data_IF_503215060336
#
_entry.id   IF_503215060336
#
_cell.length_a   1.000
_cell.length_b   1.000
_cell.length_c   1.000
_cell.angle_alpha   90.00
_cell.angle_beta   90.00
_cell.angle_gamma   90.00
#
_symmetry.space_group_name_H-M   'P 1'
#
loop_
_entity.id
_entity.type
_entity.pdbx_description
1 polymer ?
#
# COMPACT_ATOMS: atom_id res chain seq x y z
N UNK A 1 18.02 -4.67 12.30
CA UNK A 1 17.10 -5.90 11.82
C UNK A 1 15.36 -6.55 12.41
N UNK A 2 15.13 -6.20 13.54
CA UNK A 2 13.83 -6.72 14.03
C UNK A 2 13.01 -5.54 13.13
N UNK A 3 13.46 -4.46 13.01
CA UNK A 3 12.48 -3.27 12.55
C UNK A 3 11.90 -3.73 11.19
N UNK A 4 13.22 -4.13 10.19
CA UNK A 4 13.31 -4.47 8.76
C UNK A 4 12.41 -5.65 8.64
N UNK A 5 12.24 -6.87 9.50
CA UNK A 5 11.21 -7.89 9.50
C UNK A 5 10.30 -7.85 9.58
N UNK A 6 9.15 -6.62 11.00
CA UNK A 6 8.70 -5.96 10.89
C UNK A 6 7.98 -5.47 9.67
N UNK A 7 8.57 -4.43 9.17
CA UNK A 7 8.57 -3.98 8.02
C UNK A 7 8.07 -4.93 6.91
N UNK A 8 8.77 -5.64 6.45
CA UNK A 8 8.65 -6.67 5.67
C UNK A 8 7.45 -8.01 5.40
N UNK A 9 7.17 -7.69 6.75
CA UNK A 9 5.66 -8.91 7.41
C UNK A 9 4.72 -7.98 6.65
N UNK A 10 4.52 -6.72 7.01
CA UNK A 10 3.28 -5.77 6.90
C UNK A 10 3.02 -4.92 4.81
N UNK A 11 4.85 -4.53 4.70
CA UNK A 11 5.00 -3.74 3.05
C UNK A 11 5.03 -5.44 1.97
N UNK A 12 5.33 -6.17 2.27
CA UNK A 12 5.46 -7.71 1.71
C UNK A 12 4.35 -8.84 1.71
N UNK A 13 4.62 -9.57 3.02
CA UNK A 13 3.85 -10.56 3.67
C UNK A 13 2.71 -10.25 3.75
N UNK A 14 1.62 -9.13 3.81
CA UNK A 14 0.52 -8.66 3.93
C UNK A 14 0.40 -8.62 2.58
N UNK A 15 0.36 -8.15 1.36
CA UNK A 15 0.23 -7.73 -0.19
C UNK A 15 0.28 -9.13 -0.75
N UNK A 16 0.89 -9.85 -0.01
CA UNK A 16 1.38 -11.42 -0.52
C UNK A 16 -0.04 -12.13 -0.08
N UNK A 17 -0.38 -12.23 0.95
CA UNK A 17 -1.36 -13.13 1.90
C UNK A 17 -2.64 -12.21 1.40
N UNK A 18 -3.43 -10.84 0.88
CA UNK A 18 -4.30 -10.86 0.38
C UNK A 18 -4.42 -10.62 -1.56
N UNK A 19 -3.31 -10.90 -2.06
CA UNK A 19 -3.29 -11.95 -3.28
C UNK A 19 -3.94 -13.13 -3.36
N UNK A 20 -3.40 -13.57 -2.68
CA UNK A 20 -4.01 -15.41 -2.27
C UNK A 20 -5.48 -15.02 -1.77
N UNK A 21 -5.95 -14.22 -0.91
CA UNK A 21 -6.83 -14.29 -0.02
C UNK A 21 -7.79 -13.91 -0.82
N UNK A 22 -8.03 -12.91 -2.29
CA UNK A 22 -8.27 -12.40 -3.43
C UNK A 22 -8.79 -13.75 -4.33
N UNK A 23 -8.01 -14.11 -4.63
CA UNK A 23 -7.71 -15.27 -5.32
C UNK A 23 -8.62 -16.53 -5.36
N UNK A 24 -8.02 -16.92 -3.28
CA UNK A 24 -9.29 -17.94 -3.46
C UNK A 24 -10.76 -17.58 -2.78
N UNK A 25 -11.35 -16.13 -2.56
CA UNK A 25 -12.38 -15.42 -2.77
C UNK A 25 -12.95 -15.62 -4.08
N UNK A 26 -12.33 -15.55 -5.21
CA UNK A 26 -12.98 -15.69 -6.19
C UNK A 26 -13.43 -17.14 -6.38
N UNK A 27 -13.33 -18.42 -5.71
CA UNK A 27 -14.07 -18.95 -5.59
C UNK A 27 -15.23 -19.86 -6.17
N UNK A 28 -15.60 -19.91 -7.48
CA UNK A 28 -17.08 -20.58 -7.32
C UNK A 28 -18.19 -19.95 -7.61
N UNK A 29 -17.92 -18.21 -8.21
CA UNK A 29 -19.60 -17.56 -8.40
C UNK A 29 -18.99 -16.51 -9.55
N UNK A 30 -18.15 -16.74 -10.62
CA UNK A 30 -17.85 -15.70 -11.36
C UNK A 30 -18.15 -13.95 -10.68
N UNK A 31 -18.13 -13.75 -9.54
CA UNK A 31 -18.06 -12.42 -8.86
C UNK A 31 -16.43 -11.82 -8.64
N UNK A 32 -16.63 -10.92 -8.37
CA UNK A 32 -15.19 -10.23 -8.41
C UNK A 32 -14.53 -10.66 -7.19
N UNK A 33 -12.87 -10.76 -6.92
CA UNK A 33 -12.42 -11.29 -5.93
C UNK A 33 -12.94 -10.41 -5.01
N UNK A 34 -13.35 -8.57 -4.67
CA UNK A 34 -13.77 -8.07 -4.12
C UNK A 34 -15.11 -8.83 -3.47
N UNK A 35 -15.74 -8.31 -4.28
CA UNK A 35 -17.76 -9.16 -3.64
C UNK A 35 -17.52 -10.16 -2.96
N UNK A 36 -16.75 -11.78 -3.11
CA UNK A 36 -16.42 -12.67 -2.65
C UNK A 36 -15.96 -12.84 -1.28
N UNK A 37 -14.96 -11.47 -0.93
CA UNK A 37 -13.98 -11.17 0.23
C UNK A 37 -15.23 -10.92 1.70
N UNK A 38 -16.28 -10.06 0.49
CA UNK A 38 -17.03 -9.18 1.42
C UNK A 38 -18.54 -9.68 1.23
N UNK A 39 -18.49 -11.02 1.13
CA UNK A 39 -19.71 -11.22 0.93
C UNK A 39 -20.99 -11.81 2.35
N UNK A 40 -20.07 -11.95 3.21
CA UNK A 40 -20.75 -11.91 4.43
C UNK A 40 -21.13 -10.06 5.43
N UNK A 41 -20.41 -8.91 4.89
CA UNK A 41 -20.72 -8.07 5.46
C UNK A 41 -21.88 -7.61 4.73
N UNK A 42 -22.50 -6.53 5.17
CA UNK A 42 -24.37 -5.23 4.55
C UNK A 42 -23.48 -4.78 3.33
N UNK A 43 -23.96 -5.24 2.10
CA UNK A 43 -24.11 -4.34 1.06
C UNK A 43 -23.10 -3.03 0.74
N UNK A 44 -23.98 -2.09 2.33
CA UNK A 44 -23.45 -0.71 2.36
C UNK A 44 -22.23 -0.63 3.08
N UNK A 45 -21.52 -1.74 3.92
CA UNK A 45 -20.37 -1.08 4.56
C UNK A 45 -19.32 -2.00 3.51
N UNK A 46 -19.43 -2.76 2.93
CA UNK A 46 -18.85 -3.47 1.69
C UNK A 46 -18.08 -2.47 0.73
N UNK A 47 -19.41 -1.89 0.03
CA UNK A 47 -19.29 -0.50 -0.76
C UNK A 47 -18.44 0.75 0.11
N UNK A 48 -19.02 0.80 1.26
CA UNK A 48 -17.90 2.22 2.10
C UNK A 48 -16.87 1.69 2.22
N UNK A 49 -16.22 0.07 2.49
CA UNK A 49 -14.98 0.05 2.37
C UNK A 49 -14.18 0.31 1.10
N UNK A 50 -14.86 -0.49 -0.11
CA UNK A 50 -14.29 -0.13 -1.02
C UNK A 50 -13.94 1.56 -1.75
N UNK A 51 -15.40 2.23 -1.17
CA UNK A 51 -14.94 3.52 -1.58
C UNK A 51 -13.83 4.33 -0.95
N UNK A 52 -13.54 4.09 0.52
CA UNK A 52 -12.77 4.09 1.27
C UNK A 52 -11.03 3.87 0.32
N UNK A 53 -10.92 2.61 0.63
CA UNK A 53 -9.77 1.77 -0.27
C UNK A 53 -9.63 2.56 -1.75
N UNK A 54 -10.47 2.91 -2.95
CA UNK A 54 -10.10 3.42 -3.65
C UNK A 54 -9.97 5.01 -3.66
N UNK A 55 -10.26 5.72 -2.68
CA UNK A 55 -10.22 6.74 -2.45
C UNK A 55 -8.82 7.37 -1.70
N UNK A 56 -8.23 6.84 -1.01
CA UNK A 56 -7.01 5.98 -0.63
C UNK A 56 -5.66 6.30 -1.45
N UNK A 57 -6.11 4.98 -1.83
CA UNK A 57 -5.33 4.53 -3.37
C UNK A 57 -5.11 5.70 -4.12
N UNK A 58 -6.08 6.18 -4.67
CA UNK A 58 -6.76 7.41 -5.89
C UNK A 58 -6.53 8.75 -5.73
N UNK A 59 -6.97 9.53 -5.56
CA UNK A 59 -6.93 11.28 -5.39
C UNK A 59 -6.79 11.40 -3.80
N UNK A 60 -6.94 10.67 -2.89
CA UNK A 60 -5.98 11.12 -1.62
C UNK A 60 -4.82 11.22 -1.27
N UNK A 61 -4.44 10.19 -1.14
CA UNK A 61 -2.93 9.60 -0.91
C UNK A 61 -1.97 9.06 -1.85
N UNK A 62 -2.31 8.24 -2.34
CA UNK A 62 -1.13 7.03 -3.33
C UNK A 62 -0.92 8.11 -4.55
N UNK A 63 -2.10 8.05 -5.12
CA UNK A 63 -1.91 8.83 -6.47
C UNK A 63 -1.22 10.32 -6.77
N UNK A 64 -1.66 11.46 -6.06
CA UNK A 64 -0.74 12.79 -5.11
C UNK A 64 0.76 12.61 -4.87
N UNK A 65 0.93 11.27 -4.14
CA UNK A 65 2.57 10.96 -3.79
C UNK A 65 3.35 10.94 -4.59
N UNK A 66 2.69 9.85 -5.69
CA UNK A 66 3.46 9.06 -6.86
C UNK A 66 3.92 10.94 -7.78
N UNK A 67 3.58 11.51 -7.90
CA UNK A 67 3.78 13.08 -8.47
C UNK A 67 5.14 13.45 -7.60
N UNK A 68 4.73 13.39 -6.40
CA UNK A 68 5.67 14.03 -4.91
C UNK A 68 6.98 13.47 -4.91
N UNK A 69 6.75 12.17 -5.04
CA UNK A 69 8.06 11.72 -4.86
C UNK A 69 8.97 11.76 -6.12
N UNK A 70 8.56 12.20 -7.66
CA UNK A 70 8.86 11.96 -8.61
C UNK A 70 9.25 13.46 -8.74
N UNK A 71 8.50 14.50 -7.90
CA UNK A 71 9.17 15.65 -8.19
C UNK A 71 10.30 15.50 -7.20
N UNK A 72 10.24 15.30 -5.67
CA UNK A 72 11.55 15.35 -4.64
C UNK A 72 12.97 14.76 -5.13
N UNK A 73 12.40 13.89 -5.84
CA UNK A 73 13.46 12.98 -6.54
C UNK A 73 14.68 13.62 -7.64
N UNK A 74 13.57 13.74 -8.62
CA UNK A 74 13.49 14.06 -10.10
C UNK A 74 13.89 15.67 -10.43
N UNK A 75 13.21 16.59 -9.99
CA UNK A 75 13.45 17.99 -10.64
C UNK A 75 13.80 18.92 -9.09
N UNK A 76 13.53 18.49 -8.15
CA UNK A 76 14.16 19.81 -6.93
C UNK A 76 15.44 19.76 -6.73
N UNK A 77 16.21 18.64 -6.86
CA UNK A 77 17.22 18.71 -6.70
C UNK A 77 18.18 19.63 -7.44
N UNK A 78 17.56 19.92 -8.90
CA UNK A 78 18.02 20.56 -9.50
C UNK A 78 17.52 22.32 -9.54
N UNK A 79 16.33 22.25 -8.95
CA UNK A 79 16.25 24.04 -8.64
C UNK A 79 16.23 23.95 -7.48
N UNK A 80 17.01 23.97 -6.69
CA UNK A 80 17.73 24.78 -5.58
C UNK A 80 16.47 25.39 -4.53
N UNK A 81 16.76 26.68 -4.31
CA UNK A 81 15.82 27.34 -3.33
C UNK A 81 14.40 27.80 -4.21
N UNK A 82 14.16 27.39 -5.91
CA UNK A 82 12.92 28.31 -6.27
C UNK A 82 11.70 26.67 -6.08
N UNK A 83 12.50 25.99 -5.18
CA UNK A 83 11.76 24.61 -5.34
C UNK A 83 9.89 24.60 -4.54
N UNK A 84 9.13 25.88 -4.04
CA UNK A 84 8.03 26.03 -3.89
C UNK A 84 7.67 26.47 -4.70
N UNK A 85 7.74 27.30 -5.96
CA UNK A 85 6.83 27.69 -6.90
C UNK A 85 7.09 26.86 -8.39
N UNK A 86 7.87 25.71 -7.94
CA UNK A 86 8.57 24.50 -9.53
C UNK A 86 7.47 23.52 -9.21
N UNK A 87 6.72 23.02 -7.75
CA UNK A 87 6.09 22.03 -7.22
C UNK A 87 4.90 22.45 -7.96
N UNK A 88 3.74 23.77 -8.11
CA UNK A 88 2.87 23.84 -8.65
C UNK A 88 2.94 23.52 -10.32
N UNK A 89 3.79 24.23 -10.82
CA UNK A 89 4.03 23.75 -12.28
C UNK A 89 4.41 22.41 -12.22
N UNK A 90 5.40 21.82 -11.91
CA UNK A 90 5.37 20.03 -11.90
C UNK A 90 4.17 19.61 -11.57
N UNK A 91 3.48 20.06 -10.55
CA UNK A 91 2.45 19.00 -10.40
C UNK A 91 1.18 18.86 -11.77
N UNK A 92 0.69 20.13 -12.18
CA UNK A 92 0.31 20.74 -13.06
C UNK A 92 0.76 19.70 -14.61
N UNK A 93 1.86 19.79 -14.86
CA UNK A 93 2.61 19.25 -15.90
C UNK A 93 2.27 17.78 -15.77
N UNK A 94 2.56 16.82 -14.51
CA UNK A 94 2.94 15.67 -14.55
C UNK A 94 1.52 14.89 -14.11
N UNK A 95 0.48 15.62 -14.03
CA UNK A 95 -0.57 15.19 -13.66
C UNK A 95 -1.93 15.40 -14.45
N UNK A 96 -1.15 16.58 -15.71
CA UNK A 96 -2.33 16.83 -16.93
C UNK A 96 -1.66 15.80 -17.79
N UNK A 97 -0.59 15.01 -17.81
CA UNK A 97 0.50 14.20 -18.88
C UNK A 97 -0.26 12.73 -17.87
N UNK A 98 -0.67 12.55 -17.01
CA UNK A 98 -1.09 11.51 -16.07
C UNK A 98 -2.68 11.20 -16.83
N UNK A 99 -3.42 12.26 -16.51
CA UNK A 99 -4.81 12.09 -16.93
C UNK A 99 -5.16 12.28 -18.53
N UNK A 100 -4.12 12.69 -19.27
CA UNK A 100 -4.12 12.65 -20.66
C UNK A 100 -4.20 10.99 -21.72
N UNK A 101 -3.03 10.51 -20.79
CA UNK A 101 -2.78 9.19 -21.08
C UNK A 101 -3.57 7.92 -20.20
N UNK A 102 -4.74 8.39 -19.13
CA UNK A 102 -5.41 7.60 -18.21
C UNK A 102 -7.10 7.86 -19.42
N UNK A 103 -7.46 8.77 -20.14
CA UNK A 103 -7.98 8.83 -20.68
C UNK A 103 -8.43 8.17 -22.26
N UNK A 104 -6.94 7.21 -22.12
CA UNK A 104 -7.57 6.57 -23.57
C UNK A 104 -6.61 4.93 -22.85
N UNK A 105 -7.87 3.57 -22.73
CA UNK A 105 -7.89 2.49 -21.54
C UNK A 105 -6.91 1.77 -22.40
N UNK A 106 -5.58 2.11 -22.29
CA UNK A 106 -4.65 0.68 -22.80
C UNK A 106 -3.18 0.81 -23.31
N UNK A 107 -3.43 1.70 -23.72
CA UNK A 107 -2.39 1.66 -25.14
C UNK A 107 -0.62 1.83 -24.36
N UNK A 108 -0.60 2.71 -23.45
CA UNK A 108 0.86 2.60 -22.63
C UNK A 108 0.98 2.22 -21.23
N UNK A 109 -0.35 1.01 -20.73
CA UNK A 109 0.56 0.04 -19.69
C UNK A 109 1.26 -0.74 -20.16
N UNK A 110 1.19 -1.39 -20.86
CA UNK A 110 2.17 -2.44 -22.16
C UNK A 110 2.96 -2.24 -22.36
N UNK A 111 3.30 -1.23 -22.60
CA UNK A 111 4.75 -0.62 -23.12
C UNK A 111 5.30 -0.21 -22.19
N UNK A 112 5.06 0.14 -20.84
CA UNK A 112 5.19 1.00 -20.06
C UNK A 112 5.96 -0.20 -18.80
N UNK A 113 5.04 -1.48 -18.23
CA UNK A 113 5.47 -2.43 -17.89
C UNK A 113 6.74 -3.50 -18.69
N UNK A 114 6.42 -3.17 -19.46
CA UNK A 114 7.51 -4.17 -20.66
C UNK A 114 9.02 -3.69 -20.47
N UNK A 115 9.20 -2.36 -20.62
CA UNK A 115 10.58 -2.05 -20.82
C UNK A 115 11.37 -0.73 -19.56
N UNK A 116 9.89 -0.27 -18.70
CA UNK A 116 10.64 0.06 -17.57
C UNK A 116 10.76 -0.17 -16.28
N UNK A 117 9.89 -1.57 -16.47
CA UNK A 117 9.97 -2.25 -14.61
C UNK A 117 11.05 -2.65 -14.86
N UNK A 118 12.09 -3.58 -16.00
CA UNK A 118 13.20 -4.10 -15.72
C UNK A 118 14.31 -2.99 -16.10
N UNK A 119 14.38 -1.98 -16.11
CA UNK A 119 15.06 -1.08 -16.28
C UNK A 119 15.12 0.13 -14.76
N UNK A 120 13.85 -0.01 -13.96
CA UNK A 120 13.74 0.22 -12.72
C UNK A 120 14.76 -0.66 -12.04
N UNK A 121 14.08 -2.13 -11.96
CA UNK A 121 14.63 -3.58 -11.05
C UNK A 121 16.11 -3.27 -10.99
N UNK A 122 17.31 -2.99 -12.58
CA UNK A 122 18.34 -2.92 -12.66
C UNK A 122 19.26 -1.66 -11.74
N UNK A 123 18.43 -0.59 -12.38
CA UNK A 123 18.78 0.45 -11.69
C UNK A 123 18.93 0.29 -10.10
N UNK A 124 17.72 -0.27 -9.38
CA UNK A 124 17.78 -0.37 -7.99
C UNK A 124 19.08 -1.70 -7.44
N UNK A 125 19.26 -2.80 -8.12
CA UNK A 125 20.45 -3.42 -8.12
C UNK A 125 21.56 -3.09 -8.43
N UNK A 126 21.90 -1.85 -8.83
CA UNK A 126 22.94 -1.07 -9.33
C UNK A 126 23.35 -0.43 -8.10
N UNK A 127 22.08 0.53 -6.87
CA UNK A 127 22.44 1.27 -6.25
C UNK A 127 22.29 0.50 -4.86
N UNK A 128 21.80 -0.67 -5.04
CA UNK A 128 21.74 -1.89 -4.06
C UNK A 128 23.87 -2.26 -3.79
N UNK A 129 23.90 -3.03 -4.99
CA UNK A 129 25.12 -2.88 -5.37
C UNK A 129 26.38 -1.88 -4.94
N UNK A 130 26.04 -0.63 -5.00
CA UNK A 130 26.58 0.38 -4.96
C UNK A 130 27.07 0.59 -2.82
N UNK A 131 25.71 0.58 -2.64
CA UNK A 131 25.44 0.92 -0.89
C UNK A 131 26.35 -0.48 -0.29
N UNK A 132 26.23 -1.48 -0.61
CA UNK A 132 27.12 -2.83 -0.05
C UNK A 132 28.88 -2.63 -0.42
N UNK A 133 29.39 -2.06 -1.52
CA UNK A 133 30.51 -1.59 -2.32
C UNK A 133 30.84 -0.94 -1.61
N UNK A 134 30.35 -0.06 -1.41
CA UNK A 134 31.00 1.66 -0.88
C UNK A 134 30.18 2.34 0.22
N UNK A 135 29.68 1.72 1.61
CA UNK A 135 28.75 2.48 2.36
C UNK A 135 29.35 3.72 2.60
N UNK A 136 28.55 5.17 2.62
CA UNK A 136 29.24 6.66 2.41
C UNK A 136 29.06 6.86 4.15
N UNK A 137 28.71 5.82 5.37
CA UNK A 137 28.75 6.05 6.96
C UNK A 137 28.48 4.49 7.63
N UNK A 138 28.58 4.77 8.49
CA UNK A 138 28.73 3.82 9.97
C UNK A 138 27.16 3.32 9.96
N UNK A 139 26.20 2.37 10.83
CA UNK A 139 25.49 2.37 10.85
C UNK A 139 24.84 3.09 12.39
N UNK A 140 24.27 3.94 12.36
CA UNK A 140 23.29 4.92 13.62
C UNK A 140 23.13 4.02 14.53
N UNK A 141 23.05 3.89 15.89
CA UNK A 141 22.40 3.69 16.98
C UNK A 141 20.77 3.48 17.11
N UNK A 142 20.28 2.66 17.11
CA UNK A 142 18.66 2.63 17.42
C UNK A 142 18.59 4.05 18.14
N UNK A 143 17.76 4.54 17.89
CA UNK A 143 16.88 5.89 18.57
C UNK A 143 15.42 5.85 18.91
N UNK A 144 14.72 6.22 19.62
CA UNK A 144 13.50 6.32 19.72
C UNK A 144 12.54 5.40 19.84
N UNK A 145 11.68 5.03 19.60
CA UNK A 145 10.68 3.56 19.02
C UNK A 145 11.25 2.33 18.51
N UNK A 146 12.19 2.55 17.98
CA UNK A 146 13.12 1.69 17.34
C UNK A 146 13.91 0.49 18.67
N UNK A 147 14.26 1.39 19.59
CA UNK A 147 14.84 0.89 20.70
C UNK A 147 13.93 -0.29 21.30
N UNK A 148 12.97 0.14 21.90
CA UNK A 148 12.19 -0.67 23.11
C UNK A 148 11.33 -1.24 22.08
N UNK A 149 10.86 -1.57 20.76
CA UNK A 149 9.96 -2.06 20.34
C UNK A 149 10.20 -1.74 18.73
N UNK A 150 11.72 -2.12 18.08
CA UNK A 150 11.73 -1.73 17.12
C UNK A 150 11.15 -3.07 15.64
N UNK A 151 10.65 -4.44 16.10
CA UNK A 151 9.40 -5.03 15.39
C UNK A 151 8.57 -4.34 14.85
N UNK A 152 7.23 -3.79 15.89
CA UNK A 152 6.03 -2.45 15.84
C UNK A 152 6.71 -1.95 15.40
N UNK A 153 7.63 -0.69 15.45
CA UNK A 153 7.51 0.49 14.46
C UNK A 153 8.35 -0.19 12.99
N UNK A 154 8.30 -1.05 13.10
CA UNK A 154 8.69 -1.55 11.61
C UNK A 154 7.23 -1.87 11.14
N UNK A 155 6.59 -2.65 11.34
CA UNK A 155 5.19 -3.27 11.01
C UNK A 155 4.31 -1.73 10.68
N UNK A 156 4.35 -0.96 11.63
CA UNK A 156 3.59 0.19 11.70
C UNK A 156 4.12 1.11 10.25
N UNK A 157 5.21 1.21 10.30
CA UNK A 157 5.98 2.00 9.21
C UNK A 157 5.72 1.31 7.39
N UNK A 158 5.68 -0.45 7.57
CA UNK A 158 5.23 -1.05 6.37
C UNK A 158 3.34 -0.58 6.16
N UNK A 159 2.60 0.29 7.04
CA UNK A 159 1.23 0.68 6.79
C UNK A 159 1.68 2.05 5.60
N UNK A 160 2.15 2.83 5.72
CA UNK A 160 2.70 4.14 5.10
C UNK A 160 2.99 3.52 3.72
N UNK A 161 3.53 2.18 3.18
CA UNK A 161 3.61 1.74 1.48
C UNK A 161 2.53 1.54 0.82
N UNK A 162 1.46 1.48 1.23
CA UNK A 162 -0.10 0.96 1.14
C UNK A 162 0.07 -0.15 0.29
N UNK A 163 0.78 -1.17 0.41
CA UNK A 163 1.06 -1.59 -0.52
C UNK A 163 0.15 -3.12 -0.47
N UNK A 164 -0.70 -3.56 0.83
CA UNK A 164 -1.76 -4.55 1.84
C UNK A 164 -3.05 -3.66 0.58
N UNK A 165 -3.17 -2.40 0.59
CA UNK A 165 -4.46 -1.73 0.23
C UNK A 165 -4.25 -1.60 -1.35
N UNK A 166 -3.31 -1.61 -1.98
CA UNK A 166 -3.02 -1.97 -3.01
C UNK A 166 -3.04 -3.21 -3.96
N UNK A 167 -2.92 -4.40 -3.33
CA UNK A 167 -3.27 -5.68 -3.67
C UNK A 167 -4.66 -5.80 -3.52
N UNK A 168 -5.42 -5.06 -2.71
CA UNK A 168 -6.79 -5.58 -2.64
C UNK A 168 -7.37 -5.16 -3.88
N UNK A 169 -6.97 -3.84 -4.51
CA UNK A 169 -7.35 -2.90 -5.27
C UNK A 169 -7.17 -4.10 -6.43
N UNK A 170 -6.04 -4.37 -6.85
CA UNK A 170 -5.16 -4.62 -8.11
C UNK A 170 -5.44 -6.40 -7.95
N UNK A 171 -5.26 -6.85 -6.74
CA UNK A 171 -5.36 -8.41 -7.39
C UNK A 171 -7.23 -8.69 -7.63
N UNK A 172 -8.19 -7.85 -7.16
CA UNK A 172 -9.54 -7.43 -7.91
C UNK A 172 -9.40 -7.63 -9.23
N UNK A 173 -8.88 -6.31 -9.59
CA UNK A 173 -8.64 -5.67 -11.28
C UNK A 173 -7.70 -6.70 -12.45
N UNK A 174 -7.21 -7.72 -11.68
CA UNK A 174 -6.24 -8.77 -12.27
C UNK A 174 -7.13 -10.00 -12.15
N UNK A 175 -8.38 -10.34 -11.47
CA UNK A 175 -9.35 -11.29 -11.66
C UNK A 175 -9.62 -10.82 -12.73
N UNK A 176 -10.46 -9.69 -12.87
CA UNK A 176 -11.21 -9.47 -14.50
C UNK A 176 -10.74 -9.25 -15.41
N UNK A 177 -9.44 -9.39 -15.53
CA UNK A 177 -8.53 -9.37 -16.70
C UNK A 177 -8.38 -10.68 -16.87
N UNK A 178 -7.98 -11.51 -15.99
CA UNK A 178 -7.93 -13.38 -16.25
C UNK A 178 -9.32 -13.83 -17.06
N UNK A 179 -10.16 -13.14 -16.35
CA UNK A 179 -11.69 -13.60 -17.02
C UNK A 179 -12.19 -13.53 -18.41
N UNK A 180 -11.55 -11.98 -18.46
CA UNK A 180 -11.62 -11.41 -20.08
C UNK A 180 -10.99 -11.88 -20.90
N UNK A 181 -9.93 -12.49 -20.89
CA UNK A 181 -8.98 -13.74 -21.49
C UNK A 181 -9.14 -15.18 -21.03
N UNK A 182 -10.48 -15.49 -21.20
CA UNK A 182 -11.10 -17.12 -20.94
C UNK A 182 -10.50 -17.53 -19.62
N UNK A 183 -9.94 -17.19 -19.21
CA UNK A 183 -9.55 -17.75 -17.99
C UNK A 183 -10.50 -17.71 -16.52
N UNK A 184 -11.31 -18.72 -16.62
CA UNK A 184 -12.82 -18.47 -15.59
C UNK A 184 -12.44 -19.72 -14.28
N UNK A 185 -11.53 -20.38 -14.64
CA UNK A 185 -11.41 -21.52 -13.89
C UNK A 185 -10.81 -21.18 -12.91
N UNK A 186 -10.76 -21.44 -11.17
CA UNK A 186 -10.41 -20.76 -10.28
C UNK A 186 -9.11 -21.76 -9.90
N UNK A 187 -8.54 -22.79 -10.01
CA UNK A 187 -7.23 -23.33 -10.30
C UNK A 187 -6.52 -22.44 -10.78
N UNK A 188 -6.52 -22.03 -12.13
CA UNK A 188 -5.60 -21.33 -12.93
C UNK A 188 -5.86 -19.97 -12.58
N UNK A 189 -6.60 -19.16 -11.99
CA UNK A 189 -6.19 -17.95 -11.31
C UNK A 189 -5.63 -17.80 -9.97
N UNK A 190 -6.08 -18.55 -9.27
CA UNK A 190 -5.26 -19.09 -8.35
C UNK A 190 -3.68 -19.27 -8.32
N UNK A 191 -3.32 -19.79 -9.10
CA UNK A 191 -1.89 -20.49 -9.46
C UNK A 191 -1.06 -19.05 -10.15
N UNK A 192 -1.63 -18.17 -10.97
CA UNK A 192 -1.45 -16.93 -11.63
C UNK A 192 -1.28 -15.95 -10.63
N UNK A 193 -1.76 -15.96 -9.70
CA UNK A 193 -2.41 -14.64 -8.97
C UNK A 193 -1.12 -15.24 -8.11
N UNK A 194 -1.06 -15.90 -7.63
CA UNK A 194 0.24 -16.92 -6.53
C UNK A 194 1.73 -17.05 -7.01
N UNK A 195 1.62 -17.24 -8.18
CA UNK A 195 3.18 -16.78 -9.18
C UNK A 195 3.69 -15.70 -9.03
N UNK A 196 2.60 -14.66 -9.55
CA UNK A 196 2.12 -13.14 -9.42
C UNK A 196 3.34 -12.40 -8.33
N UNK A 197 2.10 -12.95 -7.09
CA UNK A 197 2.24 -12.88 -5.82
C UNK A 197 3.86 -12.81 -5.25
N UNK A 198 3.83 -13.83 -5.74
CA UNK A 198 5.72 -14.77 -5.10
C UNK A 198 6.97 -13.71 -6.07
N UNK A 199 6.25 -13.59 -7.36
CA UNK A 199 7.87 -12.96 -7.76
C UNK A 199 7.37 -11.01 -7.46
N UNK A 200 6.69 -10.73 -7.14
CA UNK A 200 6.62 -9.58 -6.65
C UNK A 200 6.81 -9.59 -5.07
N UNK A 201 6.95 -10.50 -4.27
CA UNK A 201 7.18 -10.47 -3.04
C UNK A 201 8.63 -10.18 -2.68
N UNK A 202 9.37 -11.35 -3.37
CA UNK A 202 10.64 -11.56 -4.13
C UNK A 202 11.79 -10.26 -4.60
N UNK A 203 10.98 -9.21 -5.57
CA UNK A 203 11.19 -8.16 -5.94
C UNK A 203 11.38 -7.09 -5.10
N UNK A 204 10.04 -7.09 -4.28
CA UNK A 204 9.76 -6.00 -3.46
C UNK A 204 11.01 -6.12 -2.12
N UNK A 205 10.95 -7.19 -1.57
CA UNK A 205 11.69 -7.51 -0.59
C UNK A 205 13.11 -7.23 -0.56
N UNK A 206 13.72 -7.46 -2.12
CA UNK A 206 15.10 -6.82 -2.58
C UNK A 206 15.27 -5.74 -2.28
N UNK A 207 14.24 -4.66 -3.01
CA UNK A 207 14.20 -2.84 -2.99
C UNK A 207 14.28 -2.64 -1.36
N UNK A 208 12.95 -3.30 -0.72
CA UNK A 208 13.20 -2.76 0.63
C UNK A 208 14.29 -3.20 1.45
N UNK A 209 15.30 -4.39 1.55
CA UNK A 209 16.13 -4.20 2.06
C UNK A 209 17.24 -3.11 1.29
N UNK A 210 17.68 -3.30 0.02
CA UNK A 210 18.20 -2.47 -0.35
C UNK A 210 18.19 -1.07 -0.03
N UNK A 211 17.14 -0.83 0.17
CA UNK A 211 16.99 0.94 0.34
C UNK A 211 16.52 0.86 2.55
N UNK A 212 16.76 -0.31 2.99
CA UNK A 212 16.82 -0.07 4.23
C UNK A 212 18.44 -0.12 5.04
N UNK A 213 19.02 -0.54 3.63
CA UNK A 213 21.11 -0.62 4.03
C UNK A 213 20.96 0.37 3.50
N UNK A 214 20.52 1.27 2.73
CA UNK A 214 20.81 2.34 1.92
C UNK A 214 20.47 3.88 3.43
N UNK A 215 19.57 3.36 3.50
CA UNK A 215 19.11 4.62 4.81
C UNK A 215 20.01 4.60 6.08
N UNK A 216 20.40 3.36 6.36
CA UNK A 216 21.22 2.86 7.66
C UNK A 216 22.44 3.62 7.44
N UNK A 217 23.02 3.59 6.04
CA UNK A 217 24.81 3.53 5.66
C UNK A 217 24.57 4.96 4.71
N UNK A 218 22.99 6.25 5.32
CA UNK A 218 23.36 7.28 4.67
C UNK A 218 24.00 8.28 5.55
N UNK A 219 24.09 8.59 6.77
CA UNK A 219 24.73 9.28 8.28
C UNK A 219 25.83 9.74 7.86
N UNK A 220 26.85 9.34 6.93
CA UNK A 220 27.91 10.45 6.63
C UNK A 220 27.66 11.46 5.12
N UNK A 221 26.27 10.87 4.48
CA UNK A 221 25.84 11.97 3.77
C UNK A 221 25.18 12.65 3.25
N UNK A 222 24.06 12.84 4.64
CA UNK A 222 23.34 13.58 4.57
C UNK A 222 23.14 14.10 6.18
N UNK A 223 22.71 15.49 6.67
CA UNK A 223 22.62 15.99 8.02
C UNK A 223 21.24 16.46 7.82
N UNK A 224 20.06 16.06 8.54
CA UNK A 224 18.69 17.26 8.41
C UNK A 224 17.88 16.95 6.97
N UNK A 225 17.41 15.45 6.83
CA UNK A 225 16.40 15.38 5.85
C UNK A 225 15.19 15.31 5.97
N UNK A 226 13.98 16.17 5.33
CA UNK A 226 13.12 15.83 5.66
C UNK A 226 12.08 14.62 5.13
N UNK A 227 12.98 14.02 4.24
CA UNK A 227 11.85 12.76 3.48
C UNK A 227 12.92 11.52 3.23
N UNK A 228 12.49 10.64 3.03
CA UNK A 228 13.56 9.58 2.04
C UNK A 228 13.81 9.77 1.01
N UNK A 229 13.34 10.27 0.36
CA UNK A 229 13.72 10.85 -1.20
C UNK A 229 14.88 11.52 -1.34
N UNK A 230 14.94 12.47 -0.76
CA UNK A 230 16.14 13.25 -0.30
C UNK A 230 17.15 12.27 -0.14
N UNK A 231 17.41 11.68 1.15
CA UNK A 231 18.56 10.67 1.13
C UNK A 231 18.81 9.73 -0.14
N UNK A 232 17.94 9.27 -0.62
CA UNK A 232 18.21 8.29 -2.08
C UNK A 232 18.99 9.35 -3.05
N UNK A 233 18.69 10.23 -3.31
CA UNK A 233 19.20 11.22 -4.17
C UNK A 233 20.71 11.99 -3.74
N UNK A 234 21.36 12.26 -2.38
CA UNK A 234 22.10 12.70 -1.68
C UNK A 234 22.66 11.34 -2.23
N UNK A 235 22.66 10.04 -1.87
CA UNK A 235 23.25 8.97 -1.91
C UNK A 235 23.72 8.30 -3.29
N UNK A 236 22.71 8.98 -4.46
CA UNK A 236 23.34 8.53 -5.62
C UNK A 236 24.24 9.57 -6.07
N UNK A 237 24.35 10.84 -5.67
CA UNK A 237 24.60 11.77 -6.01
C UNK A 237 26.22 11.43 -5.55
N UNK A 238 26.53 11.54 -4.15
CA UNK A 238 27.77 10.79 -3.75
C UNK A 238 28.35 9.79 -4.20
N UNK A 239 27.99 8.20 -4.84
CA UNK A 239 28.22 7.23 -5.46
C UNK A 239 28.63 7.75 -7.34
N UNK A 240 27.56 8.19 -7.77
CA UNK A 240 27.70 8.42 -9.41
C UNK A 240 27.35 9.48 -10.09
N UNK A 241 27.72 10.56 -8.83
CA UNK A 241 27.82 12.03 -9.24
C UNK A 241 26.14 12.69 -10.24
N UNK A 242 26.41 13.47 -10.67
CA UNK A 242 25.49 14.51 -11.52
C UNK A 242 24.33 13.52 -12.56
N UNK A 243 25.73 12.65 -12.97
CA UNK A 243 24.98 11.45 -14.40
C UNK A 243 24.15 10.44 -13.51
N UNK A 244 24.50 10.01 -12.63
CA UNK A 244 23.28 8.75 -11.63
C UNK A 244 22.50 9.53 -11.48
N UNK A 245 22.53 10.97 -10.36
CA UNK A 245 21.07 11.63 -10.80
C UNK A 245 20.45 11.98 -11.59
N UNK A 246 20.38 12.18 -12.68
CA UNK A 246 20.11 12.45 -13.74
C UNK A 246 19.13 11.02 -14.27
N UNK A 247 19.84 9.62 -14.17
CA UNK A 247 19.40 8.39 -14.32
C UNK A 247 18.31 8.42 -12.90
N UNK A 248 18.36 8.82 -11.93
CA UNK A 248 17.84 8.13 -11.11
C UNK A 248 16.47 8.80 -11.32
N UNK A 249 16.98 9.95 -11.36
CA UNK A 249 15.41 11.37 -11.78
C UNK A 249 14.40 10.73 -12.61
N UNK A 250 15.14 10.06 -14.10
CA UNK A 250 13.96 9.59 -15.27
C UNK A 250 13.41 8.46 -14.70
N UNK A 251 14.59 7.52 -14.29
CA UNK A 251 13.79 6.39 -13.97
C UNK A 251 12.17 6.65 -13.01
N UNK A 252 12.90 7.31 -11.66
CA UNK A 252 11.61 7.51 -10.94
C UNK A 252 10.56 7.89 -11.31
N UNK A 253 10.48 9.17 -12.12
CA UNK A 253 9.40 10.04 -12.56
C UNK A 253 8.99 9.14 -13.60
N UNK A 254 9.67 8.09 -14.86
CA UNK A 254 8.36 7.50 -15.10
C UNK A 254 7.97 6.26 -14.34
N UNK A 255 8.95 5.60 -13.36
CA UNK A 255 7.83 5.10 -12.57
C UNK A 255 6.89 4.87 -11.74
N UNK A 256 6.53 6.22 -11.16
CA UNK A 256 5.89 7.60 -10.50
C UNK A 256 4.84 7.29 -11.58
N UNK A 257 5.17 7.83 -12.98
CA UNK A 257 4.21 8.45 -13.75
C UNK A 257 3.24 6.70 -14.28
N UNK A 258 3.94 5.89 -14.41
CA UNK A 258 3.20 4.54 -14.42
C UNK A 258 1.96 4.12 -13.46
N UNK A 259 2.69 4.42 -12.22
CA UNK A 259 1.77 4.24 -10.94
C UNK A 259 0.60 4.87 -10.68
N UNK A 260 0.98 6.18 -10.79
CA UNK A 260 -0.20 7.04 -11.30
C UNK A 260 -1.29 6.69 -11.90
N UNK A 261 -1.01 6.24 -13.11
CA UNK A 261 -1.70 6.23 -14.29
C UNK A 261 -2.58 5.06 -14.14
N UNK A 262 -2.23 3.90 -13.88
CA UNK A 262 -2.57 2.38 -12.87
C UNK A 262 -3.23 2.98 -11.72
N UNK A 263 -3.10 3.25 -10.76
CA UNK A 263 -4.10 4.28 -9.63
C UNK A 263 -5.36 4.80 -10.50
N UNK A 264 -5.16 5.44 -11.19
CA UNK A 264 -5.97 7.01 -11.47
C UNK A 264 -7.01 5.53 -12.37
N UNK A 265 -6.81 4.97 -13.12
CA UNK A 265 -8.23 4.25 -13.79
C UNK A 265 -8.35 3.13 -13.26
N UNK A 266 -7.97 2.29 -12.27
CA UNK A 266 -8.61 1.37 -11.48
C UNK A 266 -9.44 2.42 -10.16
N UNK A 267 -8.67 3.51 -9.94
CA UNK A 267 -10.22 4.34 -9.18
C UNK A 267 -11.08 4.65 -10.08
N UNK A 268 -10.96 4.89 -11.15
CA UNK A 268 -11.79 5.72 -12.21
C UNK A 268 -12.89 4.57 -12.94
N UNK A 269 -12.66 3.64 -13.42
CA UNK A 269 -13.42 2.29 -13.48
C UNK A 269 -14.06 2.27 -11.94
N UNK A 270 -13.83 2.30 -11.12
CA UNK A 270 -14.33 1.38 -9.64
C UNK A 270 -15.34 2.69 -9.91
N UNK A 271 -15.02 3.66 -9.62
CA UNK A 271 -16.21 4.87 -9.54
C UNK A 271 -17.19 4.64 -10.71
N UNK A 272 -16.95 4.35 -11.61
CA UNK A 272 -17.62 4.52 -13.25
C UNK A 272 -18.85 3.90 -13.03
N UNK A 273 -18.25 2.67 -12.61
CA UNK A 273 -19.28 1.25 -12.32
C UNK A 273 -20.27 1.18 -10.85
N UNK A 274 -19.87 2.19 -9.91
CA UNK A 274 -20.37 2.36 -9.08
C UNK A 274 -21.44 3.98 -8.86
N UNK A 275 -21.10 4.90 -9.73
CA UNK A 275 -21.72 6.05 -9.68
C UNK A 275 -22.35 6.56 -10.91
N UNK A 276 -22.74 6.14 -11.93
CA UNK A 276 -23.17 6.01 -13.05
C UNK A 276 -22.56 7.17 -13.99
N UNK A 277 -21.56 8.17 -13.44
CA UNK A 277 -20.72 8.61 -14.33
C UNK A 277 -20.30 8.13 -15.45
N UNK A 278 -19.69 9.00 -16.45
CA UNK A 278 -18.77 8.36 -17.67
C UNK A 278 -17.11 8.64 -16.55
N UNK A 279 -16.85 7.63 -17.52
CA UNK A 279 -15.32 6.92 -16.81
C UNK A 279 -14.11 8.38 -17.04
N UNK A 280 -14.36 9.31 -18.19
CA UNK A 280 -13.89 10.53 -18.58
C UNK A 280 -13.78 11.31 -17.65
N UNK A 281 -15.34 11.20 -16.68
CA UNK A 281 -15.44 12.78 -15.92
C UNK A 281 -14.60 12.53 -14.45
N UNK A 282 -14.57 11.13 -14.26
CA UNK A 282 -13.99 10.18 -12.70
C UNK A 282 -12.94 10.31 -13.51
N UNK A 283 -11.99 10.25 -14.13
CA UNK A 283 -10.62 10.52 -14.34
C UNK A 283 -10.36 11.69 -14.74
N UNK A 284 -11.00 13.15 -14.88
CA UNK A 284 -10.78 14.02 -14.78
C UNK A 284 -10.91 14.66 -13.26
N UNK A 285 -11.90 14.31 -12.47
CA UNK A 285 -12.16 14.66 -11.55
C UNK A 285 -10.95 14.56 -10.16
N UNK A 286 -10.70 12.89 -10.18
CA UNK A 286 -9.91 12.34 -9.46
C UNK A 286 -8.13 12.72 -9.74
N UNK A 287 -8.32 13.20 -11.25
CA UNK A 287 -6.62 13.88 -11.21
C UNK A 287 -6.95 15.03 -10.84
N UNK A 288 -8.08 15.90 -11.30
CA UNK A 288 -7.82 17.21 -10.68
C UNK A 288 -7.75 17.55 -9.15
N UNK A 289 -7.90 16.21 -8.63
CA UNK A 289 -8.05 16.30 -6.60
C UNK A 289 -6.57 15.98 -6.33
N UNK A 290 -5.98 14.89 -7.23
CA UNK A 290 -4.66 14.72 -6.85
C UNK A 290 -3.85 16.21 -7.80
N UNK A 291 -3.68 17.12 -7.94
CA UNK A 291 -3.15 18.19 -8.35
C UNK A 291 -3.34 19.27 -7.05
N UNK A 292 -4.51 19.26 -6.79
CA UNK A 292 -4.99 20.03 -5.38
C UNK A 292 -3.80 19.40 -4.29
N UNK A 293 -4.23 18.07 -3.81
CA UNK A 293 -3.46 17.18 -2.94
C UNK A 293 -2.29 17.22 -2.80
N UNK A 294 -1.56 16.80 -4.44
CA UNK A 294 0.24 17.17 -4.38
C UNK A 294 0.78 18.30 -3.85
N UNK A 295 -0.10 19.87 -4.02
CA UNK A 295 0.13 20.67 -3.69
C UNK A 295 1.05 21.24 -2.34
N UNK A 296 0.69 20.18 -1.66
CA UNK A 296 0.52 19.98 -0.24
C UNK A 296 2.09 19.91 0.32
N UNK A 297 2.68 19.25 -1.06
CA UNK A 297 4.36 18.81 -0.49
C UNK A 297 3.97 17.18 0.11
N UNK A 298 5.30 16.41 -0.57
CA UNK A 298 5.21 15.27 0.07
C UNK A 298 5.18 14.75 1.74
N UNK A 299 6.44 15.60 2.64
CA UNK A 299 6.27 15.36 4.13
C UNK A 299 5.14 15.82 4.36
N UNK A 300 4.14 16.59 4.37
CA UNK A 300 2.92 17.20 5.11
C UNK A 300 2.03 15.92 4.28
N UNK A 301 1.90 15.47 3.52
CA UNK A 301 1.29 14.03 2.61
C UNK A 301 1.44 12.53 3.49
N UNK A 302 2.55 12.80 3.81
CA UNK A 302 2.91 11.36 4.48
C UNK A 302 2.28 11.53 5.92
N UNK A 303 2.39 12.79 6.66
CA UNK A 303 1.57 13.18 8.11
C UNK A 303 0.21 12.94 7.98
N UNK A 304 -0.36 13.86 7.16
CA UNK A 304 -1.47 13.36 6.73
C UNK A 304 -2.15 12.15 6.75
N UNK A 305 -1.71 11.52 6.02
CA UNK A 305 -2.09 9.68 5.43
C UNK A 305 -1.96 9.03 6.71
N UNK A 306 -0.98 9.49 7.63
CA UNK A 306 -0.46 7.81 8.94
C UNK A 306 -1.81 8.17 9.41
N UNK A 307 -2.48 8.90 10.27
CA UNK A 307 -3.68 8.78 10.98
C UNK A 307 -5.13 8.14 10.02
N UNK A 308 -5.34 8.46 8.87
CA UNK A 308 -5.77 7.40 8.46
C UNK A 308 -5.56 5.60 7.66
N UNK A 309 -4.54 5.92 7.84
CA UNK A 309 -3.64 4.03 7.43
C UNK A 309 -3.88 3.45 8.27
N UNK A 310 -3.12 4.39 9.93
CA UNK A 310 -3.80 3.34 11.37
C UNK A 310 -5.00 3.04 11.40
N UNK A 311 -5.58 3.65 11.00
CA UNK A 311 -7.64 3.67 10.95
C UNK A 311 -7.56 2.41 10.35
N UNK A 312 -7.66 2.45 8.70
CA UNK A 312 -7.88 1.42 7.73
C UNK A 312 -7.09 0.22 7.48
N UNK A 313 -5.94 0.36 8.10
CA UNK A 313 -4.32 -0.78 8.15
C UNK A 313 -5.28 -2.24 8.60
N UNK A 314 -5.81 -2.11 10.37
CA UNK A 314 -6.26 -3.12 10.93
C UNK A 314 -7.50 -3.68 10.37
N UNK A 315 -8.51 -3.05 9.36
CA UNK A 315 -9.61 -3.53 8.94
C UNK A 315 -9.38 -4.33 7.87
N UNK A 316 -8.48 -3.84 6.87
CA UNK A 316 -7.99 -4.65 5.44
C UNK A 316 -7.15 -6.33 6.08
N UNK A 317 -6.23 -6.24 6.85
CA UNK A 317 -5.38 -7.05 7.48
C UNK A 317 -6.42 -7.65 7.99
N UNK A 318 -7.45 -7.39 8.97
CA UNK A 318 -8.66 -8.48 9.47
C UNK A 318 -9.26 -9.02 8.23
N UNK A 319 -10.15 -8.52 7.41
CA UNK A 319 -10.54 -8.56 6.05
C UNK A 319 -10.04 -9.87 5.11
N UNK A 320 -8.69 -9.72 5.13
CA UNK A 320 -8.12 -10.95 4.44
C UNK A 320 -7.64 -12.23 5.70
N UNK A 321 -7.41 -11.89 6.54
CA UNK A 321 -7.03 -12.76 8.14
C UNK A 321 -8.35 -13.69 7.85
N UNK A 322 -9.48 -13.16 7.81
CA UNK A 322 -10.92 -14.05 8.30
C UNK A 322 -10.96 -14.30 7.07
N UNK A 323 -10.85 -14.04 6.09
CA UNK A 323 -10.73 -14.76 4.50
C UNK A 323 -10.79 -16.47 4.25
N UNK A 324 -9.24 -16.55 5.28
CA UNK A 324 -8.49 -17.83 5.39
C UNK A 324 -9.64 -18.77 6.69
N UNK A 325 -9.74 -17.56 7.45
CA UNK A 325 -10.53 -19.18 8.83
C UNK A 325 -11.79 -18.62 8.63
N UNK A 326 -12.69 -18.29 8.02
CA UNK A 326 -14.05 -18.23 8.05
C UNK A 326 -14.70 -19.57 7.75
N UNK A 327 -14.19 -20.51 7.44
CA UNK A 327 -14.61 -21.90 7.43
C UNK A 327 -14.46 -22.27 9.09
N UNK A 328 -13.77 -21.84 9.87
CA UNK A 328 -13.95 -22.54 11.00
C UNK A 328 -15.10 -21.91 11.93
N UNK A 329 -15.70 -20.77 11.73
CA UNK A 329 -16.32 -19.87 12.28
C UNK A 329 -17.88 -20.98 12.40
N UNK A 330 -18.25 -21.14 13.73
CA UNK A 330 -20.19 -21.91 13.74
C UNK A 330 -21.03 -21.20 13.04
N UNK A 331 -20.86 -19.76 13.07
CA UNK A 331 -21.95 -18.74 12.43
C UNK A 331 -20.89 -17.37 11.56
N UNK A 332 -20.53 -18.13 10.74
CA UNK A 332 -19.40 -16.99 9.71
C UNK A 332 -20.10 -15.57 9.73
N UNK A 333 -21.65 -15.49 9.30
CA UNK A 333 -22.03 -14.47 8.56
C UNK A 333 -21.88 -13.10 10.18
N UNK A 334 -21.88 -14.02 11.25
CA UNK A 334 -22.06 -13.37 12.74
C UNK A 334 -20.67 -12.97 13.22
N UNK A 335 -20.50 -13.85 12.89
CA UNK A 335 -18.52 -13.45 13.46
C UNK A 335 -17.92 -12.87 12.48
N UNK A 336 -18.06 -13.09 11.30
CA UNK A 336 -17.50 -11.70 10.80
C UNK A 336 -17.31 -10.68 10.54
N UNK A 337 -18.84 -10.21 10.46
CA UNK A 337 -19.57 -9.26 10.95
C UNK A 337 -19.09 -8.28 12.28
N UNK A 338 -18.89 -9.27 13.45
CA UNK A 338 -18.38 -8.73 14.71
C UNK A 338 -17.24 -8.32 14.96
N UNK A 339 -15.96 -9.55 14.20
CA UNK A 339 -14.59 -9.15 14.09
C UNK A 339 -14.31 -7.63 13.56
N UNK A 340 -15.04 -7.58 11.93
CA UNK A 340 -14.68 -6.71 10.81
C UNK A 340 -15.11 -5.47 11.71
N UNK A 341 -16.29 -5.17 12.84
CA UNK A 341 -16.85 -3.76 13.52
C UNK A 341 -16.05 -3.58 14.60
N UNK A 342 -15.07 -4.71 15.39
CA UNK A 342 -14.24 -4.57 16.35
C UNK A 342 -13.03 -3.88 15.78
N UNK A 343 -12.88 -4.61 14.82
CA UNK A 343 -11.45 -4.29 14.23
C UNK A 343 -11.56 -2.64 13.42
N UNK A 344 -12.48 -2.19 13.12
CA UNK A 344 -13.22 -1.02 12.73
C UNK A 344 -13.17 0.11 13.73
N UNK A 345 -13.59 -0.31 15.07
CA UNK A 345 -13.54 0.76 16.22
C UNK A 345 -12.30 0.92 16.41
N UNK A 346 -11.14 -0.07 16.97
CA UNK A 346 -10.23 0.15 17.63
C UNK A 346 -9.21 0.52 16.91
N UNK A 347 -9.53 0.64 15.65
CA UNK A 347 -8.87 1.09 14.24
C UNK A 347 -8.87 2.74 14.32
N UNK A 348 -10.11 3.00 14.29
CA UNK A 348 -10.33 4.43 14.58
C UNK A 348 -9.89 5.01 15.89
N UNK A 349 -9.57 4.22 16.98
CA UNK A 349 -9.43 4.64 18.11
C UNK A 349 -7.46 4.96 18.33
N UNK A 350 -7.09 3.95 17.30
CA UNK A 350 -5.39 4.58 17.06
C UNK A 350 -5.11 5.29 16.20
N UNK A 351 -5.84 5.13 14.90
CA UNK A 351 -6.12 6.18 14.00
C UNK A 351 -6.19 7.86 14.70
N UNK A 352 -6.56 7.79 15.96
CA UNK A 352 -7.10 9.10 16.30
C UNK A 352 -6.05 9.48 17.58
N UNK A 353 -5.39 8.49 18.27
CA UNK A 353 -4.17 8.96 18.92
C UNK A 353 -3.14 8.65 17.79
N UNK A 354 -3.08 8.49 16.71
CA UNK A 354 -1.70 9.10 15.71
C UNK A 354 -2.12 10.43 14.83
N UNK A 355 -3.47 10.45 15.06
CA UNK A 355 -3.85 12.18 14.65
C UNK A 355 -3.30 13.30 16.33
N UNK A 356 -2.33 12.88 17.31
CA UNK A 356 -2.61 13.35 18.52
C UNK A 356 -3.35 13.82 18.94
N UNK A 357 -4.56 12.78 19.03
CA UNK A 357 -5.68 13.23 20.27
C UNK A 357 -5.27 12.44 21.71
N UNK A 358 -5.34 13.17 22.71
CA UNK A 358 -5.10 12.52 23.75
C UNK A 358 -6.02 11.32 24.44
N UNK A 359 -6.12 10.09 24.11
CA UNK A 359 -7.35 9.33 24.26
C UNK A 359 -6.96 8.72 25.75
N UNK A 360 -6.64 9.17 26.82
CA UNK A 360 -6.32 9.03 28.63
C UNK A 360 -7.21 7.68 28.73
N UNK A 361 -8.39 7.77 28.41
CA UNK A 361 -9.10 6.92 29.18
C UNK A 361 -9.22 5.57 28.64
N UNK A 362 -8.49 5.45 27.46
CA UNK A 362 -8.35 4.23 26.28
C UNK A 362 -6.96 3.30 26.75
N UNK A 363 -5.85 3.99 27.69
CA UNK A 363 -4.57 3.54 28.37
C UNK A 363 -4.69 2.23 28.88
N UNK A 364 -5.61 1.69 29.43
CA UNK A 364 -5.80 0.65 30.00
C UNK A 364 -5.89 -0.79 28.58
N UNK A 365 -5.84 -0.18 27.78
CA UNK A 365 -6.01 -1.45 26.57
C UNK A 365 -4.51 -2.06 26.14
N UNK A 366 -4.49 -3.03 26.26
CA UNK A 366 -2.84 -3.74 25.66
C UNK A 366 -2.79 -2.88 24.31
N UNK A 367 -0.97 -2.26 24.06
CA UNK A 367 -0.42 -1.92 23.14
C UNK A 367 -1.13 -0.80 22.77
N UNK A 368 -2.39 0.29 23.48
CA UNK A 368 -2.97 1.25 22.64
C UNK A 368 -1.51 1.83 22.35
N UNK A 369 -0.49 2.33 23.27
CA UNK A 369 0.48 3.10 23.36
C UNK A 369 1.21 2.90 21.98
N UNK A 370 1.44 1.74 21.70
CA UNK A 370 1.65 1.38 20.33
C UNK A 370 1.15 1.12 19.07
N UNK A 371 0.15 1.79 19.08
CA UNK A 371 -1.01 1.93 18.01
C UNK A 371 -1.80 0.71 17.50
N UNK A 372 -1.72 -0.07 18.22
CA UNK A 372 -2.00 -1.66 18.27
C UNK A 372 -3.21 -2.26 19.00
N UNK A 373 -4.11 -1.22 19.56
CA UNK A 373 -5.33 -1.85 20.71
C UNK A 373 -5.86 -2.15 19.39
N UNK A 374 -5.88 -2.08 18.14
CA UNK A 374 -7.07 -3.39 17.54
C UNK A 374 -6.91 -5.16 17.84
N UNK A 375 -5.54 -5.24 18.08
CA UNK A 375 -5.06 -6.52 17.69
C UNK A 375 -5.58 -7.06 18.53
N UNK A 376 -5.40 -7.43 20.21
CA UNK A 376 -6.16 -7.67 21.13
C UNK A 376 -7.79 -8.34 20.92
N UNK A 377 -8.34 -7.29 21.08
CA UNK A 377 -9.92 -7.17 20.58
C UNK A 377 -10.10 -8.10 19.57
N UNK A 378 -9.09 -7.86 18.41
CA UNK A 378 -9.87 -8.71 17.33
C UNK A 378 -9.58 -10.14 17.45
N UNK A 379 -8.42 -10.29 18.04
CA UNK A 379 -7.94 -12.00 18.36
C UNK A 379 -9.56 -12.60 19.08
N UNK A 380 -9.56 -12.22 19.82
CA UNK A 380 -10.68 -12.07 21.49
C UNK A 380 -12.02 -12.36 20.23
N UNK A 381 -12.10 -12.07 19.67
CA UNK A 381 -13.70 -12.21 18.97
C UNK A 381 -13.59 -13.33 18.23
N UNK A 382 -11.98 -13.07 17.11
CA UNK A 382 -11.56 -14.39 16.39
C UNK A 382 -12.71 -15.62 16.76
N UNK A 383 -11.33 -15.89 18.07
CA UNK A 383 -11.42 -16.82 18.71
C UNK A 383 -12.88 -17.32 19.40
N UNK A 384 -13.53 -15.96 20.15
CA UNK A 384 -15.22 -16.39 20.32
C UNK A 384 -15.78 -17.18 19.17
N UNK A 385 -15.56 -16.30 17.88
CA UNK A 385 -16.30 -16.85 16.46
C UNK A 385 -16.25 -18.08 16.53
N UNK A 386 -14.98 -19.11 16.26
CA UNK A 386 -14.67 -20.54 16.54
C UNK A 386 -14.81 -21.15 17.34
N UNK A 387 -14.99 -20.60 18.61
CA UNK A 387 -15.91 -21.56 19.82
C UNK A 387 -17.06 -21.75 19.71
N UNK A 388 -17.70 -20.69 19.43
CA UNK A 388 -19.24 -20.84 18.90
C UNK A 388 -19.66 -21.56 17.52
N UNK A 389 -18.61 -22.90 17.95
CA UNK A 389 -19.31 -23.63 16.51
C UNK A 389 -20.46 -24.76 17.01
N UNK A 390 -21.26 -24.88 16.23
CA UNK A 390 -22.27 -25.70 16.96
C UNK A 390 -21.89 -26.88 17.37
N UNK A 391 -21.85 -27.71 18.26
CA UNK A 391 -21.52 -29.37 18.56
C UNK A 391 -21.94 -30.22 17.43
N UNK A 392 -22.79 -29.85 17.05
CA UNK A 392 -23.27 -31.01 15.63
C UNK A 392 -22.44 -31.13 14.69
N UNK A 393 -21.55 -29.95 14.31
CA UNK A 393 -20.47 -29.64 13.06
C UNK A 393 -19.55 -30.42 13.11
N UNK A 394 -19.04 -30.28 15.13
CA UNK A 394 -17.79 -31.50 15.24
C UNK A 394 -17.94 -32.72 15.46
N UNK A 395 -19.53 -33.28 15.18
CA UNK A 395 -20.04 -34.53 15.31
C UNK A 395 -19.84 -35.40 13.64
N UNK A 396 -19.93 -34.48 13.13
CA UNK A 396 -20.57 -34.99 11.59
C UNK A 396 -18.50 -34.82 10.91
N UNK A 397 -17.60 -33.94 11.46
CA UNK A 397 -16.18 -34.51 10.99
C UNK A 397 -15.83 -35.49 11.96
N UNK A 398 -16.40 -35.81 13.00
CA UNK A 398 -15.03 -36.67 13.21
C UNK A 398 -16.55 -38.40 13.08
N UNK A 399 -16.82 -38.45 12.24
CA UNK A 399 -17.76 -40.06 11.63
C UNK A 399 -17.60 -39.85 10.29
#
# INVERSE_FOLDING_TARGET
MPAMVGFLLTAVGLPLLTLVAVARGSAGQGSSGWTAMTRYLPTWAATALAIAIYIIMGPAFATPRTGLVAYEMGLKPWLGEAGQHGLLLYSLCFFALVILVSLDRGRLLDAVGKYLTPALMVMLLILALGVIIAPQGGMPEASGDYIDTPLIKGMLEGYNTMDTLASLMFGALIIGLLQRKGIEDYPSQFKYLTIAGLISAVGLSAVYISLFYLGNSAAGVVTNVDNGGAIVNAYVLSLFGHYGQLILAAIITLACFTSAVGLLCASADYFHGLAGWTYRKWVLLMGCVSILVANVGLSQLISLSIPVLVAIYPVAIALVLVTFVQSYFGRPRMAFRAVLLVVFLFGCLDGLGAAGMQMKAFAFLPLFDKGLAWLLPTLLTCGLGMLLRPREALAAEAA
#
